data_IF_435458127042
#
_entry.id   IF_435458127042
#
_cell.length_a   1.000
_cell.length_b   1.000
_cell.length_c   1.000
_cell.angle_alpha   90.00
_cell.angle_beta   90.00
_cell.angle_gamma   90.00
#
_symmetry.space_group_name_H-M   'P 1'
#
loop_
_entity.id
_entity.type
_entity.pdbx_description
1 polymer ?
#
# COMPACT_ATOMS: atom_id res chain seq x y z
N UNK A 1 27.97 3.52 -9.62
CA UNK A 1 27.41 2.25 -9.28
C UNK A 1 26.24 2.32 -8.13
N UNK A 2 25.42 1.24 -8.55
CA UNK A 2 23.73 1.15 -7.93
C UNK A 2 24.34 0.32 -6.54
N UNK A 3 24.20 0.83 -5.68
CA UNK A 3 23.67 0.21 -4.22
C UNK A 3 22.79 -0.82 -3.36
N UNK A 4 23.38 -1.81 -3.37
CA UNK A 4 22.23 -2.96 -3.38
C UNK A 4 21.91 -2.83 -1.75
N UNK A 5 20.50 -2.69 -1.50
CA UNK A 5 20.20 -3.24 -0.12
C UNK A 5 20.16 -4.12 0.10
N UNK A 6 19.91 -5.43 1.14
CA UNK A 6 18.89 -6.73 1.31
C UNK A 6 18.31 -6.41 2.55
N UNK A 7 17.21 -7.05 2.33
CA UNK A 7 16.22 -7.42 3.41
C UNK A 7 15.90 -8.85 3.65
N UNK A 8 16.19 -8.82 5.69
CA UNK A 8 15.74 -10.09 5.57
C UNK A 8 14.72 -10.21 5.62
N UNK A 9 14.41 -11.65 6.24
CA UNK A 9 12.67 -12.22 6.92
C UNK A 9 12.85 -11.37 8.04
N UNK A 10 13.73 -11.34 8.56
CA UNK A 10 13.33 -11.04 10.00
C UNK A 10 13.35 -9.46 10.51
N UNK A 11 13.80 -8.28 9.04
CA UNK A 11 13.89 -7.32 8.98
C UNK A 11 12.13 -6.90 8.31
N UNK A 12 11.58 -7.77 7.82
CA UNK A 12 9.98 -7.80 7.28
C UNK A 12 9.32 -8.23 8.32
N UNK A 13 9.46 -8.92 9.74
CA UNK A 13 8.92 -9.06 10.80
C UNK A 13 8.70 -7.75 11.20
N UNK A 14 10.02 -6.88 11.48
CA UNK A 14 10.61 -6.05 12.45
C UNK A 14 9.52 -4.55 12.06
N UNK A 15 9.48 -4.83 10.60
CA UNK A 15 8.93 -3.32 9.71
C UNK A 15 7.61 -3.79 10.10
N UNK A 16 6.78 -5.20 9.86
CA UNK A 16 5.30 -5.49 10.26
C UNK A 16 4.73 -4.82 11.09
N UNK A 17 5.82 -5.30 12.34
CA UNK A 17 5.92 -4.98 13.82
C UNK A 17 5.77 -3.44 14.02
N UNK A 18 6.44 -2.63 13.05
CA UNK A 18 6.49 -1.29 13.31
C UNK A 18 5.33 -0.46 12.97
N UNK A 19 4.80 -1.12 11.88
CA UNK A 19 3.85 -0.64 11.22
C UNK A 19 2.45 -0.76 11.99
N UNK A 20 2.23 -1.90 12.80
CA UNK A 20 0.60 -2.17 13.76
C UNK A 20 1.30 -0.99 15.10
N UNK A 21 2.58 -0.93 15.23
CA UNK A 21 2.75 0.09 16.47
C UNK A 21 2.40 1.76 16.36
N UNK A 22 3.24 1.78 15.00
CA UNK A 22 2.41 3.25 14.54
C UNK A 22 1.04 3.16 14.12
N UNK A 23 0.41 2.14 13.77
CA UNK A 23 -1.50 2.87 13.97
C UNK A 23 -1.95 2.85 15.32
N UNK A 24 -1.35 1.45 16.21
CA UNK A 24 -1.75 1.85 17.40
C UNK A 24 -1.82 3.16 18.05
N UNK A 25 -0.56 3.11 18.00
CA UNK A 25 -0.54 4.49 18.58
C UNK A 25 -1.01 6.01 18.09
N UNK A 26 -1.52 5.58 16.82
CA UNK A 26 -2.25 6.89 16.07
C UNK A 26 -3.94 6.67 16.59
N UNK A 27 -3.81 5.33 17.63
CA UNK A 27 -5.69 4.93 18.00
C UNK A 27 -6.29 4.75 16.47
N UNK A 28 -5.74 4.49 15.33
CA UNK A 28 -6.68 3.61 14.21
C UNK A 28 -6.61 2.74 14.08
N UNK A 29 -7.57 1.61 13.73
CA UNK A 29 -7.70 0.71 13.06
C UNK A 29 -8.32 0.17 12.19
N UNK A 30 -7.89 -0.66 10.91
CA UNK A 30 -8.43 -0.70 10.26
C UNK A 30 -9.70 -1.83 9.83
N UNK A 31 -10.37 -1.55 9.36
CA UNK A 31 -11.79 -2.84 9.10
C UNK A 31 -10.95 -3.96 8.42
N UNK A 32 -10.27 -3.37 7.75
CA UNK A 32 -9.61 -4.88 6.81
C UNK A 32 -8.48 -3.71 5.35
N UNK A 33 -7.42 -4.91 5.79
CA UNK A 33 -6.44 -4.65 5.20
C UNK A 33 -6.25 -4.60 3.72
N UNK A 34 -5.86 -4.30 2.67
CA UNK A 34 -5.80 -4.71 0.90
C UNK A 34 -4.22 -4.76 0.69
N UNK A 35 -4.09 -5.82 0.55
CA UNK A 35 -2.47 -6.17 0.10
C UNK A 35 -2.46 -5.89 -1.14
N UNK A 36 -1.43 -4.89 -2.00
CA UNK A 36 -0.96 -5.43 -3.01
C UNK A 36 -0.32 -6.47 -3.99
N UNK A 37 -0.93 -6.90 -4.38
CA UNK A 37 -0.11 -8.02 -5.47
C UNK A 37 0.98 -8.00 -6.39
N UNK A 38 2.33 -8.25 -6.45
CA UNK A 38 2.24 -9.59 -5.16
C UNK A 38 3.26 -8.85 -4.24
N UNK A 39 4.38 -7.75 -3.91
CA UNK A 39 4.90 -7.72 -2.97
C UNK A 39 4.34 -7.40 -1.80
N UNK A 40 3.65 -6.59 -2.14
CA UNK A 40 2.89 -5.66 -0.55
C UNK A 40 1.50 -6.61 -0.18
N UNK A 41 1.23 -8.09 -1.07
CA UNK A 41 -0.07 -8.95 -0.05
C UNK A 41 1.44 -9.30 1.02
N UNK A 42 2.63 -10.02 0.95
CA UNK A 42 3.61 -10.25 2.10
C UNK A 42 3.57 -9.84 2.98
N UNK A 43 3.42 -8.51 3.29
CA UNK A 43 3.75 -7.62 4.17
C UNK A 43 1.94 -7.79 4.78
N UNK A 44 0.97 -7.45 4.00
CA UNK A 44 -0.27 -7.20 4.40
C UNK A 44 -0.65 -8.55 4.66
N UNK A 45 -0.31 -9.34 4.40
CA UNK A 45 -1.20 -10.62 5.41
C UNK A 45 0.13 -11.21 6.52
N UNK A 46 0.96 -10.90 7.34
CA UNK A 46 1.47 -10.86 7.75
C UNK A 46 0.94 -10.26 9.05
N UNK A 47 0.77 -8.47 8.66
CA UNK A 47 0.01 -7.33 9.38
C UNK A 47 -1.59 -7.95 9.85
N UNK A 48 -2.06 -8.81 9.00
CA UNK A 48 -3.60 -9.40 9.24
C UNK A 48 -3.48 -10.60 10.02
N UNK A 49 -2.34 -11.18 10.36
CA UNK A 49 -1.82 -12.72 11.24
C UNK A 49 -1.71 -12.11 12.36
N UNK A 50 -0.78 -10.68 12.72
CA UNK A 50 -0.71 -10.13 13.78
C UNK A 50 -2.04 -9.60 14.85
N UNK A 51 -2.73 -9.21 13.85
CA UNK A 51 -3.68 -8.43 14.31
C UNK A 51 -5.02 -8.93 14.38
N UNK A 52 -5.22 -9.99 13.62
CA UNK A 52 -6.60 -10.51 13.35
C UNK A 52 -7.81 -10.02 12.32
N UNK A 53 -6.95 -8.77 12.01
CA UNK A 53 -7.77 -8.24 10.35
C UNK A 53 -7.93 -8.91 9.31
N UNK A 54 -9.18 -9.01 9.05
CA UNK A 54 -9.43 -9.38 7.94
C UNK A 54 -8.38 -8.70 6.68
N UNK A 55 -7.85 -9.88 5.57
CA UNK A 55 -6.46 -9.15 4.31
C UNK A 55 -7.51 -9.43 3.25
N UNK A 56 -7.43 -8.52 2.15
CA UNK A 56 -8.03 -8.27 0.58
C UNK A 56 -6.60 -8.57 -0.22
N UNK A 57 -6.80 -8.98 -0.90
CA UNK A 57 -5.77 -8.89 -2.02
C UNK A 57 -5.91 -8.24 -3.39
N UNK A 58 -5.63 -6.84 -3.44
CA UNK A 58 -5.51 -6.15 -5.20
C UNK A 58 -4.72 -6.30 -6.23
N UNK A 59 -4.66 -6.33 -7.02
CA UNK A 59 -3.69 -6.76 -7.86
C UNK A 59 -3.89 -4.81 -9.03
N UNK A 60 -2.63 -4.45 -9.09
CA UNK A 60 -2.54 -3.14 -9.30
C UNK A 60 -1.50 -3.43 -10.94
N UNK A 61 -2.23 -3.45 -12.01
CA UNK A 61 -1.28 -3.08 -13.07
C UNK A 61 -1.34 -1.51 -13.88
N UNK A 62 -0.23 -1.18 -14.34
CA UNK A 62 0.46 0.50 -14.73
C UNK A 62 0.65 -0.08 -15.97
N UNK A 63 0.55 -0.72 -16.25
CA UNK A 63 0.62 -1.00 -17.89
C UNK A 63 -0.44 -1.22 -18.44
N UNK A 64 -0.37 -0.71 -19.52
CA UNK A 64 -1.79 -0.72 -20.75
C UNK A 64 -1.99 -2.37 -20.95
N UNK A 65 -2.35 -3.22 -19.76
CA UNK A 65 -2.90 -4.13 -20.44
C UNK A 65 -4.45 -4.64 -21.06
N UNK A 66 -4.91 -4.93 -22.24
CA UNK A 66 -6.23 -5.09 -23.24
C UNK A 66 -7.16 -5.25 -21.56
N UNK A 67 -7.00 -6.27 -20.44
CA UNK A 67 -8.18 -6.61 -19.96
C UNK A 67 -8.35 -5.47 -18.70
N UNK A 68 -7.21 -4.45 -18.60
CA UNK A 68 -6.92 -3.78 -17.45
C UNK A 68 -7.08 -4.53 -16.39
N UNK A 69 -6.83 -3.60 -15.14
CA UNK A 69 -6.70 -4.30 -13.63
C UNK A 69 -8.70 -4.69 -13.76
N UNK A 70 -8.75 -5.85 -12.51
CA UNK A 70 -10.02 -6.05 -12.22
C UNK A 70 -10.85 -4.71 -11.44
N UNK A 71 -12.05 -3.95 -11.33
CA UNK A 71 -13.02 -3.34 -10.86
C UNK A 71 -13.13 -3.41 -9.56
N UNK A 72 -12.84 -3.45 -8.86
CA UNK A 72 -12.98 -3.36 -7.50
C UNK A 72 -13.97 -2.29 -6.64
N UNK A 73 -14.98 -2.16 -7.26
CA UNK A 73 -15.98 -1.08 -7.10
C UNK A 73 -16.17 -0.85 -5.94
N UNK A 74 -16.39 -2.46 -4.91
CA UNK A 74 -16.93 -2.47 -3.41
C UNK A 74 -15.72 -2.27 -2.60
N UNK A 75 -14.47 -1.85 -3.00
CA UNK A 75 -13.68 -1.18 -2.27
C UNK A 75 -13.77 0.47 -2.23
N UNK A 76 -14.02 0.79 -3.54
CA UNK A 76 -14.50 1.89 -3.63
C UNK A 76 -15.66 2.73 -2.98
N UNK A 77 -16.84 2.07 -3.00
CA UNK A 77 -17.75 2.03 -2.37
C UNK A 77 -17.88 2.21 -0.68
N UNK A 78 -16.93 1.30 0.01
CA UNK A 78 -16.61 1.19 1.21
C UNK A 78 -15.13 2.31 1.48
N UNK A 79 -14.93 3.04 0.83
CA UNK A 79 -13.51 4.05 1.35
C UNK A 79 -14.38 5.33 0.85
N UNK A 80 -15.89 5.67 0.01
CA UNK A 80 -16.30 6.73 0.23
C UNK A 80 -17.33 6.60 1.36
N UNK A 81 -17.88 5.24 1.73
CA UNK A 81 -18.68 5.54 2.65
C UNK A 81 -20.38 5.87 2.16
N UNK A 82 -20.50 5.11 0.82
CA UNK A 82 -21.67 4.87 0.27
C UNK A 82 -23.11 4.24 0.58
N UNK A 83 -23.71 4.96 1.06
CA UNK A 83 -25.04 4.41 2.04
C UNK A 83 -24.56 4.10 3.01
N UNK A 84 -23.55 4.05 3.58
CA UNK A 84 -23.12 4.06 4.62
C UNK A 84 -21.80 5.25 5.59
N UNK A 85 -21.30 4.45 6.83
CA UNK A 85 -20.22 5.21 7.14
C UNK A 85 -18.79 4.67 6.55
N UNK A 86 -18.34 5.32 6.30
CA UNK A 86 -16.91 5.22 5.21
C UNK A 86 -16.22 4.01 6.25
N UNK A 87 -15.54 3.11 5.34
CA UNK A 87 -15.13 2.04 5.92
C UNK A 87 -13.51 2.31 6.17
N UNK A 88 -12.62 1.88 7.34
CA UNK A 88 -11.32 2.23 7.75
C UNK A 88 -10.71 1.32 6.86
N UNK A 89 -9.94 1.49 5.59
CA UNK A 89 -8.75 0.44 5.21
C UNK A 89 -7.60 0.95 4.93
N UNK A 90 -6.51 0.26 5.44
CA UNK A 90 -5.04 -0.03 5.24
C UNK A 90 -4.72 -0.63 4.28
N UNK A 91 -4.00 0.15 2.94
CA UNK A 91 -3.55 -0.10 1.67
C UNK A 91 -2.08 -0.19 2.01
N UNK A 92 -1.33 -1.74 1.46
CA UNK A 92 0.18 -1.93 1.99
C UNK A 92 0.66 -2.32 0.93
N UNK A 93 1.78 -1.61 0.42
CA UNK A 93 2.94 -2.07 -0.48
C UNK A 93 4.05 -2.18 0.07
N UNK A 94 4.99 -2.88 -0.38
CA UNK A 94 6.21 -3.26 0.02
C UNK A 94 6.88 -1.98 -0.31
N UNK A 95 6.95 -0.75 -1.37
CA UNK A 95 7.57 0.31 -1.52
C UNK A 95 6.71 0.96 -2.49
N UNK A 96 6.75 2.61 -1.75
CA UNK A 96 6.55 3.30 -2.39
C UNK A 96 7.93 4.06 -3.09
N UNK A 97 7.17 3.69 -4.72
CA UNK A 97 8.66 3.97 -5.09
C UNK A 97 8.22 5.26 -6.21
N UNK A 98 7.50 5.27 -6.91
CA UNK A 98 7.52 6.83 -7.92
C UNK A 98 6.26 7.11 -7.18
N UNK A 99 4.92 6.56 -6.56
CA UNK A 99 4.47 6.83 -6.37
C UNK A 99 2.75 6.50 -7.33
N UNK A 100 3.44 5.67 -8.08
CA UNK A 100 2.54 5.99 -9.62
C UNK A 100 1.23 4.69 -9.05
N UNK A 101 1.63 3.73 -8.40
CA UNK A 101 0.52 2.34 -7.77
C UNK A 101 -0.33 3.22 -7.06
N UNK A 102 -0.39 4.10 -6.19
CA UNK A 102 -0.96 4.56 -4.69
C UNK A 102 -1.71 5.73 -5.40
N UNK A 103 -1.27 6.30 -6.70
CA UNK A 103 -1.82 7.45 -7.29
C UNK A 103 -2.85 6.72 -8.45
N UNK A 104 -2.62 5.64 -8.88
CA UNK A 104 -3.58 4.98 -9.61
C UNK A 104 -4.71 4.45 -9.14
N UNK A 105 -4.73 3.80 -7.39
CA UNK A 105 -5.53 3.37 -7.05
C UNK A 105 -6.33 4.52 -6.70
N UNK A 106 -6.06 5.63 -5.76
CA UNK A 106 -6.83 6.95 -5.47
C UNK A 106 -7.73 7.22 -6.64
N UNK A 107 -6.99 7.39 -8.27
CA UNK A 107 -7.93 7.72 -8.90
C UNK A 107 -8.97 6.59 -9.83
N UNK A 108 -8.58 5.41 -9.73
CA UNK A 108 -9.65 4.12 -10.07
C UNK A 108 -10.47 4.28 -9.10
N UNK A 109 -10.13 4.61 -7.80
CA UNK A 109 -11.45 4.33 -6.57
C UNK A 109 -12.32 5.33 -6.73
N UNK A 110 -11.92 6.48 -6.76
CA UNK A 110 -12.43 7.77 -7.15
C UNK A 110 -13.65 7.39 -8.11
N UNK A 111 -12.54 7.59 -9.48
CA UNK A 111 -13.76 7.13 -10.66
C UNK A 111 -14.61 5.68 -10.77
N UNK A 112 -14.55 4.65 -9.55
CA UNK A 112 -15.89 4.12 -9.69
C UNK A 112 -16.95 3.93 -8.89
N UNK A 113 -17.38 5.28 -8.17
CA UNK A 113 -17.73 5.68 -6.73
C UNK A 113 -18.05 7.24 -6.86
N UNK A 114 -19.22 7.62 -7.69
CA UNK A 114 -19.53 9.12 -7.60
C UNK A 114 -18.20 10.19 -7.22
N UNK A 115 -17.46 10.30 -9.12
CA UNK A 115 -16.95 10.94 -8.94
C UNK A 115 -15.80 12.42 -8.87
N UNK A 116 -17.16 12.96 -8.74
CA UNK A 116 -17.31 14.63 -8.96
C UNK A 116 -17.67 14.63 -7.13
N UNK A 117 -17.70 14.15 -6.42
CA UNK A 117 -18.24 14.08 -4.89
C UNK A 117 -17.02 14.74 -4.19
N UNK A 118 -17.20 15.77 -3.33
CA UNK A 118 -16.07 16.55 -2.86
C UNK A 118 -15.51 15.80 -1.50
N UNK A 119 -16.71 14.23 -1.04
CA UNK A 119 -16.35 13.84 0.00
C UNK A 119 -15.05 13.16 -0.22
N UNK A 120 -14.84 12.73 -1.83
CA UNK A 120 -13.28 12.20 -1.96
C UNK A 120 -11.86 12.15 -0.88
N UNK A 121 -12.22 14.03 -1.06
CA UNK A 121 -10.93 14.77 -0.66
C UNK A 121 -10.76 14.34 1.04
N UNK A 122 -11.85 13.97 1.54
CA UNK A 122 -11.79 13.58 3.10
C UNK A 122 -11.62 11.59 3.39
N UNK A 123 -11.27 11.48 2.41
CA UNK A 123 -10.87 10.21 2.05
C UNK A 123 -9.52 9.75 2.47
N UNK A 124 -8.52 10.28 1.92
CA UNK A 124 -7.31 9.57 1.52
C UNK A 124 -6.58 10.17 2.76
N UNK A 125 -5.96 9.68 3.38
CA UNK A 125 -4.91 9.54 5.11
C UNK A 125 -6.00 9.62 6.22
N UNK A 126 -7.15 9.66 6.01
CA UNK A 126 -8.89 9.97 7.15
C UNK A 126 -8.72 7.87 7.21
N UNK A 127 -10.16 7.64 6.82
CA UNK A 127 -10.27 6.29 6.76
C UNK A 127 -9.57 5.17 5.66
N UNK A 128 -8.66 5.98 4.85
CA UNK A 128 -8.07 5.35 3.51
C UNK A 128 -6.60 5.52 4.13
N UNK A 129 -5.66 4.89 4.61
CA UNK A 129 -4.61 5.01 4.71
C UNK A 129 -2.94 4.33 4.04
N UNK A 130 -2.13 4.43 3.62
CA UNK A 130 -1.15 3.61 3.29
C UNK A 130 -0.10 3.50 4.02
N UNK A 131 0.91 2.13 3.80
CA UNK A 131 1.94 1.86 4.70
C UNK A 131 2.82 0.94 3.70
N UNK A 132 3.91 1.56 3.54
CA UNK A 132 4.73 0.53 3.10
C UNK A 132 5.87 0.46 4.01
N UNK A 133 6.45 -0.79 3.41
CA UNK A 133 7.97 -1.56 4.65
C UNK A 133 9.02 -0.08 4.11
N UNK A 134 9.23 0.33 2.53
CA UNK A 134 9.93 0.92 2.28
C UNK A 134 9.14 2.45 1.66
N UNK A 135 10.20 3.66 2.13
CA UNK A 135 9.41 4.76 1.01
C UNK A 135 10.49 5.97 0.25
N UNK A 136 10.58 5.96 -0.73
CA UNK A 136 11.35 6.72 -1.50
C UNK A 136 10.35 7.86 -1.26
N UNK A 137 11.42 8.89 -0.66
CA UNK A 137 10.97 10.31 -0.82
C UNK A 137 10.99 11.33 -2.01
N UNK A 138 11.52 10.98 -2.99
CA UNK A 138 11.15 11.31 -3.95
C UNK A 138 10.34 11.17 -5.14
N UNK A 139 9.26 9.82 -4.42
CA UNK A 139 8.22 9.66 -5.01
C UNK A 139 7.29 10.61 -5.47
N UNK A 140 6.32 10.65 -6.44
CA UNK A 140 5.57 11.80 -6.71
C UNK A 140 4.18 11.40 -6.54
N UNK A 141 4.12 10.47 -5.61
CA UNK A 141 2.84 10.43 -4.82
C UNK A 141 2.00 11.71 -4.27
N UNK A 142 0.95 11.69 -4.43
CA UNK A 142 0.39 13.38 -4.21
C UNK A 142 -0.01 13.38 -2.81
N UNK A 143 -0.43 12.65 -1.86
CA UNK A 143 -0.58 11.99 -0.72
C UNK A 143 0.70 11.88 -0.35
N UNK A 144 0.53 11.00 0.82
CA UNK A 144 1.43 10.28 1.77
C UNK A 144 1.53 9.14 2.64
N UNK A 145 2.30 8.22 3.10
CA UNK A 145 2.40 7.15 3.07
C UNK A 145 2.11 6.99 4.90
N UNK A 146 1.01 6.75 5.78
CA UNK A 146 0.67 7.47 6.85
C UNK A 146 1.46 6.55 8.10
N UNK A 147 2.44 5.39 7.55
CA UNK A 147 3.03 4.32 7.97
C UNK A 147 4.02 3.44 6.86
N UNK A 148 5.55 3.75 7.87
CA UNK A 148 6.04 3.64 6.76
C UNK A 148 7.94 3.36 7.72
N UNK A 149 8.36 2.64 7.85
CA UNK A 149 10.01 2.25 8.05
C UNK A 149 11.15 2.82 7.86
N UNK A 150 11.56 2.27 6.52
CA UNK A 150 12.53 2.38 6.05
C UNK A 150 12.46 3.77 4.81
N UNK A 151 13.48 5.19 4.70
CA UNK A 151 13.26 5.95 4.19
C UNK A 151 14.44 5.92 3.11
N UNK A 152 14.07 6.00 1.86
CA UNK A 152 15.57 6.44 1.27
C UNK A 152 14.92 7.56 0.05
N UNK A 153 16.04 8.33 -0.48
CA UNK A 153 15.66 9.14 -1.66
C UNK A 153 16.47 9.25 -2.55
N UNK A 154 16.06 8.14 -3.76
CA UNK A 154 16.50 8.13 -4.91
C UNK A 154 17.09 9.12 -5.68
N UNK A 155 16.42 10.00 -4.71
CA UNK A 155 16.76 11.88 -6.20
C UNK A 155 18.65 12.16 -5.32
N UNK A 156 18.69 11.26 -4.15
CA UNK A 156 20.01 11.61 -3.72
C UNK A 156 21.21 10.62 -3.72
N UNK A 157 20.99 9.28 -3.70
CA UNK A 157 21.39 7.90 -4.20
C UNK A 157 20.60 7.22 -4.43
N UNK A 158 21.16 6.67 -5.44
CA UNK A 158 21.05 5.22 -6.23
C UNK A 158 20.62 4.15 -5.42
N UNK A 159 19.46 3.41 -5.16
CA UNK A 159 19.56 2.30 -4.32
C UNK A 159 18.71 1.24 -4.67
N UNK A 160 19.01 0.20 -5.40
CA UNK A 160 18.14 -0.94 -5.33
C UNK A 160 17.77 -2.04 -4.10
N UNK A 161 16.53 -1.68 -3.98
CA UNK A 161 15.99 -2.61 -2.51
C UNK A 161 15.65 -4.45 -3.30
N UNK A 162 16.08 -5.24 -2.47
CA UNK A 162 16.26 -6.55 -2.69
C UNK A 162 15.65 -7.48 -1.37
N UNK A 163 14.09 -7.48 -1.67
CA UNK A 163 13.18 -8.72 -0.41
C UNK A 163 13.60 -9.66 -0.45
N UNK A 164 12.98 -10.33 0.65
CA UNK A 164 13.54 -11.98 0.69
C UNK A 164 12.87 -12.91 -0.19
N UNK A 165 11.54 -12.25 -0.13
CA UNK A 165 10.88 -13.23 -1.52
C UNK A 165 11.03 -13.20 -2.66
N UNK A 166 12.49 -11.89 -3.17
CA UNK A 166 12.78 -11.65 -4.54
C UNK A 166 14.01 -12.96 -5.48
N UNK A 167 14.07 -14.13 -4.85
CA UNK A 167 14.33 -15.55 -5.40
C UNK A 167 14.07 -15.44 -6.14
N UNK A 168 14.25 -14.62 -7.77
CA UNK A 168 13.23 -14.97 -8.46
C UNK A 168 14.54 -15.50 -9.83
N UNK A 169 14.01 -16.57 -10.66
CA UNK A 169 14.97 -16.46 -11.78
C UNK A 169 15.84 -18.25 -11.24
N UNK A 170 15.26 -18.81 -10.13
CA UNK A 170 16.46 -19.95 -9.85
C UNK A 170 15.37 -21.25 -10.67
N UNK A 171 14.60 -20.87 -10.58
CA UNK A 171 13.69 -22.17 -11.21
C UNK A 171 12.99 -22.06 -12.34
N UNK A 172 12.73 -20.77 -13.69
CA UNK A 172 12.40 -19.94 -14.67
C UNK A 172 13.33 -19.71 -15.47
#
# INVERSE_FOLDING_TARGET
>A
MIKKHYYSWQDIETMCISIVNQMYTDNWRPDYIVGLTRGGNIPATIISNMTGIRCEALKVSLRDDEMGPESNCWMAEDAFGYNKEPTNILIVDDINDTGATFNWIMKDWQSSCLPDDDKWQSVWNNNVRFATLTDNLASEFTEHCAYTCHEINKSEEDVWLVYPWENVGQYG
#
